data_IF_902969999722
#
_entry.id   IF_902969999722
#
_cell.length_a   1.000
_cell.length_b   1.000
_cell.length_c   1.000
_cell.angle_alpha   90.00
_cell.angle_beta   90.00
_cell.angle_gamma   90.00
#
_symmetry.space_group_name_H-M   'P 1'
#
loop_
_entity.id
_entity.type
_entity.pdbx_description
1 polymer ?
#
# COMPACT_ATOMS: atom_id res chain seq x y z
N UNK A 1 -3.75 15.32 3.79
CA UNK A 1 -4.28 14.04 3.16
C UNK A 1 -4.88 13.17 4.21
N UNK A 2 -6.18 12.55 3.74
CA UNK A 2 -7.21 11.87 4.74
C UNK A 2 -7.41 10.89 3.65
N UNK A 3 -7.08 9.37 4.22
CA UNK A 3 -7.81 7.99 4.06
C UNK A 3 -9.00 8.02 4.77
N UNK A 4 -10.39 7.54 3.78
CA UNK A 4 -11.38 7.57 4.16
C UNK A 4 -11.92 6.21 4.54
N UNK A 5 -11.52 5.22 3.41
CA UNK A 5 -11.86 3.92 3.32
C UNK A 5 -10.82 2.88 2.81
N UNK A 6 -11.04 2.07 2.61
CA UNK A 6 -10.51 0.78 1.85
C UNK A 6 -10.68 -0.25 2.26
N UNK A 7 -10.88 -1.08 0.55
CA UNK A 7 -11.76 -1.94 0.23
C UNK A 7 -10.67 -3.30 -0.06
N UNK A 8 -10.68 -4.18 0.42
CA UNK A 8 -9.44 -5.38 0.11
C UNK A 8 -10.34 -6.52 -0.58
N UNK A 9 -9.99 -7.38 -1.49
CA UNK A 9 -10.12 -8.78 -2.09
C UNK A 9 -9.37 -9.49 -2.65
N UNK A 10 -9.10 -10.48 -1.66
CA UNK A 10 -8.46 -11.62 -1.69
C UNK A 10 -7.01 -11.20 -1.54
N UNK A 11 -6.63 -10.00 -0.20
CA UNK A 11 -5.44 -9.54 -0.05
C UNK A 11 -4.87 -10.34 0.93
N UNK A 12 -3.41 -11.15 1.26
CA UNK A 12 -3.02 -11.94 1.84
C UNK A 12 -4.25 -12.84 2.66
N UNK A 13 -4.74 -12.41 4.03
CA UNK A 13 -5.68 -13.12 4.84
C UNK A 13 -6.84 -12.55 4.56
N UNK A 14 -6.81 -11.42 4.11
CA UNK A 14 -9.21 -11.03 3.53
C UNK A 14 -9.53 -11.48 2.29
N UNK A 15 -10.07 -12.40 2.49
CA UNK A 15 -11.13 -12.54 1.39
C UNK A 15 -12.09 -11.40 1.18
N UNK A 16 -12.49 -11.05 1.99
CA UNK A 16 -13.05 -9.57 1.70
C UNK A 16 -12.76 -8.59 3.13
N UNK A 17 -12.75 -7.19 2.85
CA UNK A 17 -12.80 -6.01 3.75
C UNK A 17 -13.37 -4.68 3.21
N UNK A 18 -14.20 -4.13 4.20
CA UNK A 18 -14.34 -2.89 4.14
C UNK A 18 -14.29 -2.18 5.29
N UNK A 19 -13.19 -1.19 4.92
CA UNK A 19 -13.08 -0.28 6.10
C UNK A 19 -13.27 0.87 5.97
N UNK A 20 -13.93 2.15 6.94
CA UNK A 20 -13.69 3.04 7.12
C UNK A 20 -13.01 3.57 7.72
N UNK A 21 -12.50 5.01 8.08
CA UNK A 21 -11.29 5.89 8.76
C UNK A 21 -11.60 6.81 9.25
N UNK A 22 -11.91 7.42 10.80
CA UNK A 22 -11.63 8.42 10.72
C UNK A 22 -10.42 9.34 10.26
N UNK A 23 -10.88 10.99 9.76
CA UNK A 23 -9.64 11.53 9.66
C UNK A 23 -8.55 11.97 10.08
N UNK A 24 -8.51 11.91 12.03
CA UNK A 24 -7.44 11.77 12.52
C UNK A 24 -6.84 10.68 13.17
N UNK A 25 -7.16 10.02 14.01
CA UNK A 25 -6.67 8.80 14.71
C UNK A 25 -7.35 7.71 14.37
N UNK A 26 -7.06 6.59 14.03
CA UNK A 26 -7.77 5.64 14.03
C UNK A 26 -6.99 4.17 15.02
N UNK A 27 -7.30 3.40 15.62
CA UNK A 27 -6.84 2.14 16.27
C UNK A 27 -6.90 1.03 15.90
N UNK A 28 -6.11 0.31 15.49
CA UNK A 28 -6.93 -1.04 14.93
C UNK A 28 -5.83 -2.21 15.69
N UNK A 29 -7.18 -2.90 16.67
CA UNK A 29 -6.85 -3.61 17.55
C UNK A 29 -7.56 -5.34 17.46
N UNK A 30 -6.81 -6.02 17.91
CA UNK A 30 -7.21 -7.65 17.75
C UNK A 30 -6.30 -8.74 18.07
N UNK A 31 -6.52 -10.02 18.16
CA UNK A 31 -5.63 -10.96 18.11
C UNK A 31 -4.50 -10.41 17.52
N UNK A 32 -3.33 -11.29 17.37
CA UNK A 32 -2.33 -11.64 16.73
C UNK A 32 -2.57 -12.56 15.42
N UNK A 33 -2.54 -12.41 14.12
CA UNK A 33 -2.24 -13.14 12.97
C UNK A 33 -3.75 -12.53 12.15
N UNK A 34 -4.48 -11.53 13.16
CA UNK A 34 -5.49 -11.37 12.69
C UNK A 34 -5.69 -10.74 11.01
N UNK A 35 -4.36 -10.03 10.69
CA UNK A 35 -4.49 -9.22 9.85
C UNK A 35 -4.02 -7.74 9.87
N UNK A 36 -4.10 -7.23 10.93
CA UNK A 36 -3.89 -5.58 11.13
C UNK A 36 -3.04 -5.81 10.35
N UNK A 37 -1.79 -5.79 10.55
CA UNK A 37 -0.23 -5.57 9.85
C UNK A 37 -0.80 -5.99 8.42
N UNK A 38 -1.41 -6.46 7.80
CA UNK A 38 -2.01 -6.56 6.16
C UNK A 38 -2.72 -5.33 5.84
N UNK A 39 -3.43 -4.55 6.71
CA UNK A 39 -4.81 -3.67 6.57
C UNK A 39 -3.23 -2.54 6.36
N UNK A 40 -2.50 -2.48 7.31
CA UNK A 40 -1.65 -1.12 7.08
C UNK A 40 -0.82 -1.67 5.83
N UNK A 41 -0.01 -2.65 5.56
CA UNK A 41 0.65 -3.24 3.78
C UNK A 41 -0.23 -2.77 2.83
N UNK A 42 -1.96 -2.89 2.60
CA UNK A 42 -2.26 -2.31 1.71
C UNK A 42 -2.55 -1.21 1.84
N UNK A 43 -2.82 -0.26 2.68
CA UNK A 43 -2.72 0.99 2.54
C UNK A 43 -1.28 1.94 1.80
N UNK A 44 -0.31 1.71 2.44
CA UNK A 44 1.24 1.60 2.24
C UNK A 44 1.30 1.29 0.47
N UNK A 45 0.83 -0.25 0.38
CA UNK A 45 1.00 -0.47 -1.13
C UNK A 45 0.09 0.54 -2.33
N UNK A 46 -0.56 1.07 -1.81
CA UNK A 46 -1.36 2.57 -2.76
C UNK A 46 -0.60 3.41 -2.92
N UNK A 47 0.51 3.80 -1.75
CA UNK A 47 1.32 4.96 -2.08
C UNK A 47 2.42 4.93 -2.87
N UNK A 48 3.00 3.47 -2.94
CA UNK A 48 4.15 3.39 -3.80
C UNK A 48 4.22 1.81 -4.69
N UNK A 49 2.90 1.29 -4.81
CA UNK A 49 2.97 0.12 -5.55
C UNK A 49 3.88 -0.72 -5.35
N UNK A 50 4.52 -0.82 -3.92
CA UNK A 50 5.58 -1.90 -3.66
C UNK A 50 5.20 -2.17 -2.44
N UNK A 51 5.49 -3.37 -1.58
CA UNK A 51 5.07 -3.96 0.00
C UNK A 51 6.28 -3.85 0.48
N UNK A 52 7.07 -3.46 1.29
CA UNK A 52 8.26 -3.77 2.56
C UNK A 52 8.26 -5.03 3.00
N UNK A 53 7.07 -6.17 3.02
CA UNK A 53 7.44 -7.52 3.30
C UNK A 53 6.92 -8.34 2.22
N UNK A 54 7.00 -7.95 0.64
CA UNK A 54 6.68 -8.97 -0.22
C UNK A 54 7.67 -8.24 -0.67
N UNK A 55 8.38 -9.60 -2.00
CA UNK A 55 9.37 -9.09 -3.21
C UNK A 55 8.79 -8.83 -3.97
N UNK A 56 7.83 -9.86 -4.18
CA UNK A 56 6.49 -10.22 -5.48
C UNK A 56 5.16 -9.80 -5.42
N UNK A 57 4.55 -9.30 -5.97
CA UNK A 57 3.34 -8.99 -6.12
C UNK A 57 1.87 -10.14 -5.67
N UNK A 58 2.42 -11.24 -6.44
CA UNK A 58 1.96 -12.87 -6.14
C UNK A 58 1.96 -13.12 -4.59
N UNK A 59 2.83 -12.53 -4.09
CA UNK A 59 3.06 -12.75 -2.70
C UNK A 59 1.64 -11.84 -1.74
N UNK A 60 1.48 -10.89 -2.25
CA UNK A 60 0.42 -10.44 -1.59
C UNK A 60 -1.22 -10.94 -1.99
N UNK A 61 -1.37 -11.76 -2.97
CA UNK A 61 -2.53 -12.32 -3.27
C UNK A 61 -2.78 -13.42 -2.38
N UNK A 62 -4.11 -13.77 -1.91
CA UNK A 62 -4.49 -14.70 -1.09
C UNK A 62 -4.12 -16.12 -1.57
N UNK A 63 -3.58 -17.41 -1.08
CA UNK A 63 -3.29 -18.41 -1.49
C UNK A 63 -4.72 -19.27 -2.30
N UNK A 64 -4.48 -20.12 -2.95
CA UNK A 64 -5.74 -20.39 -3.80
C UNK A 64 -6.59 -19.37 -4.53
N UNK A 65 -6.12 -18.29 -5.04
CA UNK A 65 -6.71 -17.52 -5.92
C UNK A 65 -5.43 -16.96 -6.86
N UNK A 66 -6.26 -16.26 -7.60
CA UNK A 66 -5.28 -15.68 -8.77
C UNK A 66 -5.22 -13.86 -8.65
N UNK A 67 -6.07 -13.26 -7.71
CA UNK A 67 -6.07 -11.98 -8.08
C UNK A 67 -6.42 -11.50 -6.87
N UNK A 68 -6.06 -9.90 -6.74
CA UNK A 68 -6.33 -9.76 -5.30
C UNK A 68 -7.03 -8.07 -5.98
N UNK A 69 -7.34 -7.64 -5.07
CA UNK A 69 -7.92 -6.03 -5.31
C UNK A 69 -7.68 -5.03 -4.17
N UNK A 70 -6.99 -3.67 -4.16
CA UNK A 70 -6.76 -2.77 -3.20
C UNK A 70 -7.42 -1.76 -3.66
N UNK A 71 -8.52 -0.91 -2.44
CA UNK A 71 -9.10 -0.10 -3.56
C UNK A 71 -9.10 0.70 -2.04
N UNK A 72 -8.95 2.62 -1.92
CA UNK A 72 -8.92 3.53 -1.08
C UNK A 72 -9.59 4.61 -1.71
N UNK A 73 -10.55 5.28 -0.93
CA UNK A 73 -10.69 6.81 -0.84
C UNK A 73 -9.90 7.62 -0.13
N UNK A 74 -9.29 8.38 -0.88
CA UNK A 74 -8.39 9.35 -0.27
C UNK A 74 -8.70 10.55 -0.82
N UNK A 75 -8.57 12.17 0.14
CA UNK A 75 -8.58 13.43 -0.43
C UNK A 75 -7.02 13.90 0.22
N UNK A 76 -6.74 14.58 -1.04
CA UNK A 76 -5.22 15.11 -0.93
C UNK A 76 -5.67 16.74 -1.77
N UNK A 77 -4.91 17.22 -1.09
CA UNK A 77 -4.41 18.39 -2.11
C UNK A 77 -5.90 19.24 -2.27
N UNK A 78 -6.70 19.25 -1.47
CA UNK A 78 -8.52 19.50 -1.55
C UNK A 78 -9.03 18.60 -2.83
N UNK A 79 -8.63 17.92 -2.67
CA UNK A 79 -9.30 16.82 -4.23
C UNK A 79 -9.60 15.49 -4.01
N UNK A 80 -10.67 14.86 -4.04
CA UNK A 80 -11.03 13.27 -3.44
C UNK A 80 -10.27 12.72 -5.18
N UNK A 81 -9.69 11.41 -4.63
CA UNK A 81 -9.30 10.44 -5.27
C UNK A 81 -9.81 8.79 -4.89
N UNK A 82 -10.11 8.41 -5.77
CA UNK A 82 -10.50 6.74 -5.81
C UNK A 82 -8.86 6.14 -5.97
N UNK A 83 -8.15 5.52 -5.33
CA UNK A 83 -6.94 4.79 -6.26
C UNK A 83 -7.52 3.22 -6.09
N UNK A 84 -6.92 2.49 -7.08
CA UNK A 84 -7.18 0.74 -7.02
C UNK A 84 -5.74 0.52 -7.79
N UNK A 85 -5.44 -0.59 -7.48
CA UNK A 85 -4.77 -1.70 -7.36
C UNK A 85 -4.71 -3.23 -7.60
N UNK A 86 -4.40 -3.34 -8.88
CA UNK A 86 -5.47 -4.81 -9.26
C UNK A 86 -4.29 -5.48 -9.54
N UNK A 87 -3.76 -6.71 -8.75
CA UNK A 87 -3.19 -7.75 -8.69
C UNK A 87 -3.45 -9.24 -9.16
N UNK A 88 -2.42 -9.50 -10.14
CA UNK A 88 -2.66 -11.02 -10.95
C UNK A 88 -1.32 -12.02 -10.60
N UNK A 89 -2.16 -13.14 -10.57
CA UNK A 89 -0.73 -13.98 -10.81
C UNK A 89 0.03 -14.33 -12.09
N UNK A 90 1.39 -13.87 -12.38
CA UNK A 90 2.17 -14.37 -13.78
C UNK A 90 1.67 -13.31 -15.02
N UNK A 91 1.05 -11.60 -14.24
CA UNK A 91 0.43 -10.72 -15.11
C UNK A 91 0.93 -9.75 -14.20
N UNK A 92 1.35 -8.26 -14.73
CA UNK A 92 1.55 -7.19 -14.64
C UNK A 92 0.42 -6.61 -13.54
N UNK A 93 1.03 -5.99 -12.45
CA UNK A 93 -0.01 -5.17 -11.74
C UNK A 93 -0.86 -4.28 -12.67
N UNK A 94 -1.94 -3.70 -12.23
CA UNK A 94 -2.59 -2.42 -12.94
C UNK A 94 -2.95 -1.90 -11.76
N UNK A 95 -2.51 -0.33 -11.72
CA UNK A 95 -3.11 1.16 -11.06
C UNK A 95 -3.83 2.00 -11.66
N UNK A 96 -4.84 2.43 -11.16
CA UNK A 96 -5.45 3.25 -11.44
C UNK A 96 -6.17 4.57 -10.32
N UNK A 97 -6.19 5.65 -11.12
CA UNK A 97 -6.35 7.00 -9.85
C UNK A 97 -7.96 7.26 -10.67
N UNK A 98 -9.42 7.25 -9.83
CA UNK A 98 -10.36 8.10 -10.86
C UNK A 98 -10.63 7.28 -11.35
N UNK A 99 -10.43 6.01 -11.86
CA UNK A 99 -10.96 5.14 -12.69
C UNK A 99 -9.74 5.14 -14.36
N UNK A 100 -8.99 6.47 -14.17
CA UNK A 100 -8.36 6.24 -15.53
C UNK A 100 -6.86 5.43 -15.03
N UNK A 101 -6.42 5.00 -15.86
CA UNK A 101 -5.13 3.75 -15.84
C UNK A 101 -4.11 4.31 -15.67
N UNK A 102 -3.22 4.13 -15.01
CA UNK A 102 -1.69 4.81 -14.47
C UNK A 102 -0.72 4.39 -14.84
N UNK A 103 0.35 4.74 -15.75
CA UNK A 103 1.59 4.36 -16.49
C UNK A 103 2.57 3.77 -15.79
N UNK A 104 2.54 4.77 -14.61
CA UNK A 104 3.86 4.53 -13.90
C UNK A 104 3.26 4.12 -12.33
N UNK A 105 4.29 3.41 -11.22
CA UNK A 105 3.91 3.65 -9.74
C UNK A 105 4.24 5.21 -8.85
N UNK A 106 4.92 5.79 -10.09
CA UNK A 106 5.15 6.84 -9.48
C UNK A 106 4.04 8.33 -9.37
N UNK A 107 3.22 7.77 -10.24
CA UNK A 107 2.14 8.33 -10.26
C UNK A 107 0.74 8.53 -8.90
N UNK A 108 0.95 7.28 -8.53
CA UNK A 108 0.31 6.76 -6.90
C UNK A 108 1.40 7.89 -5.93
N UNK A 109 2.35 8.10 -5.89
CA UNK A 109 3.27 8.92 -5.23
C UNK A 109 3.15 10.35 -4.93
N UNK A 110 2.19 10.94 -5.95
CA UNK A 110 2.23 12.34 -6.70
C UNK A 110 0.19 12.55 -5.58
N UNK A 111 -0.41 11.68 -5.10
CA UNK A 111 -2.01 11.42 -4.31
C UNK A 111 -1.48 11.33 -3.43
N UNK A 112 -1.16 9.94 -2.74
CA UNK A 112 -0.92 9.61 -1.35
C UNK A 112 0.28 9.34 -0.90
N UNK A 113 1.09 9.82 0.05
CA UNK A 113 2.24 9.30 0.46
C UNK A 113 2.23 8.61 2.13
N UNK A 114 2.46 8.09 2.70
CA UNK A 114 2.23 7.20 3.86
C UNK A 114 3.54 7.35 4.36
N UNK A 115 4.02 7.21 5.82
CA UNK A 115 4.81 7.19 6.66
C UNK A 115 4.45 5.93 7.10
N UNK A 116 4.98 4.21 6.85
CA UNK A 116 5.04 3.37 7.92
C UNK A 116 6.29 2.82 8.59
N UNK A 117 6.20 2.93 9.73
CA UNK A 117 6.81 2.44 10.97
C UNK A 117 6.36 0.97 11.19
N UNK A 118 7.38 -0.01 10.92
CA UNK A 118 7.53 -1.77 11.58
C UNK A 118 8.48 -1.87 12.14
N UNK A 119 8.15 -2.80 12.81
CA UNK A 119 9.13 -3.24 14.08
C UNK A 119 10.99 -3.45 13.26
N UNK A 120 10.01 -4.39 11.76
CA UNK A 120 11.29 -4.77 11.36
C UNK A 120 12.32 -3.38 10.54
N UNK A 121 11.61 -2.08 10.75
CA UNK A 121 13.04 -1.14 10.64
C UNK A 121 13.72 -1.00 11.25
N UNK A 122 13.64 -1.73 12.43
CA UNK A 122 14.67 -1.78 13.68
C UNK A 122 15.72 -2.35 12.83
N UNK A 123 15.67 -3.39 11.42
CA UNK A 123 16.72 -4.31 11.38
C UNK A 123 17.66 -3.18 10.01
N UNK A 124 17.16 -1.97 9.93
CA UNK A 124 17.75 -1.11 8.86
C UNK A 124 19.29 -1.03 9.52
N UNK A 125 19.48 -1.12 10.46
CA UNK A 125 20.94 -1.02 11.30
C UNK A 125 21.51 -2.42 10.81
N UNK A 126 20.72 -3.55 11.05
CA UNK A 126 21.57 -4.74 11.14
C UNK A 126 22.20 -5.78 10.32
N UNK A 127 21.16 -5.34 8.74
CA UNK A 127 21.21 -5.68 7.64
C UNK A 127 21.93 -5.32 6.52
N UNK A 128 22.25 -5.33 5.56
CA UNK A 128 23.49 -5.03 4.20
C UNK A 128 23.32 -3.80 3.72
N UNK A 129 24.02 -2.72 2.60
CA UNK A 129 23.64 -1.52 2.53
C UNK A 129 23.07 -1.87 1.24
N UNK A 130 22.29 -2.50 0.73
CA UNK A 130 21.30 -3.18 -0.14
C UNK A 130 19.94 -2.68 0.20
N UNK A 131 19.75 -2.73 1.84
CA UNK A 131 18.44 -2.38 2.50
C UNK A 131 18.46 -1.28 2.96
N UNK A 132 19.36 -0.62 2.84
CA UNK A 132 19.85 0.55 3.42
C UNK A 132 19.44 1.33 2.36
N UNK A 133 20.13 1.30 1.24
CA UNK A 133 19.88 1.69 -0.57
C UNK A 133 18.30 1.96 -0.67
N UNK A 134 17.89 0.96 -0.75
CA UNK A 134 16.01 0.89 -0.85
C UNK A 134 15.14 1.51 -0.36
N UNK A 135 15.58 2.13 1.24
CA UNK A 135 14.94 2.45 2.06
C UNK A 135 15.25 3.92 1.92
N UNK A 136 16.44 4.43 1.19
CA UNK A 136 17.02 6.01 1.39
C UNK A 136 16.38 5.87 -0.56
N UNK A 137 16.26 5.29 -1.47
CA UNK A 137 15.89 5.31 -2.57
C UNK A 137 14.06 5.70 -2.43
N UNK A 138 13.69 5.48 -1.85
CA UNK A 138 12.23 4.92 -1.19
C UNK A 138 12.14 6.79 -0.66
N UNK A 139 12.41 6.78 0.35
CA UNK A 139 12.64 8.19 0.73
C UNK A 139 12.81 9.52 -0.46
N UNK A 140 13.93 9.30 -1.36
CA UNK A 140 14.51 10.49 -2.62
C UNK A 140 13.04 10.48 -3.45
N UNK A 141 12.39 8.99 -3.70
CA UNK A 141 11.47 9.36 -4.99
C UNK A 141 10.00 9.98 -4.87
N UNK A 142 9.72 9.73 -2.67
CA UNK A 142 8.76 10.45 -1.86
C UNK A 142 9.08 12.22 -2.24
N UNK A 143 10.27 12.32 -1.99
CA UNK A 143 10.81 13.78 -1.96
C UNK A 143 10.32 14.49 -3.33
N UNK A 144 11.12 13.83 -4.12
CA UNK A 144 10.90 14.51 -5.67
C UNK A 144 9.56 14.60 -5.97
N UNK A 145 9.07 13.58 -5.96
CA UNK A 145 7.19 13.93 -5.93
C UNK A 145 6.15 14.93 -5.56
N UNK A 146 6.74 15.78 -4.76
CA UNK A 146 6.74 17.46 -4.18
C UNK A 146 6.95 18.19 -4.90
N UNK A 147 7.90 18.53 -6.32
CA UNK A 147 7.91 19.53 -7.03
C UNK A 147 6.94 19.05 -8.19
#
# INVERSE_FOLDING_TARGET
MIVHSIALDFFRNYVHLDARFSPEVNVIYGENAQGKTNLLEAVAYLSTASSHRARYDRELIQFGVDHAFVKAEVSARGRDFTLEARLGRGVRRQLYSNGVRLKSAGELSGVLNTVLFCPEDLYLIREGAATRRRFLDGCICKSEAKR
#
